data_IF_041769415750
#
_entry.id   IF_041769415750
#
_cell.length_a   1.000
_cell.length_b   1.000
_cell.length_c   1.000
_cell.angle_alpha   90.00
_cell.angle_beta   90.00
_cell.angle_gamma   90.00
#
_symmetry.space_group_name_H-M   'P 1'
#
loop_
_entity.id
_entity.type
_entity.pdbx_description
1 polymer ?
#
# COMPACT_ATOMS: atom_id res chain seq x y z
N UNK A 1 2.62 -15.42 -11.62
CA UNK A 1 3.99 -15.76 -10.68
C UNK A 1 4.46 -17.09 -11.73
N UNK A 2 4.16 -18.41 -11.63
CA UNK A 2 4.71 -19.59 -12.31
C UNK A 2 4.59 -19.92 -13.99
N UNK A 3 3.24 -19.63 -14.38
CA UNK A 3 2.68 -19.22 -15.84
C UNK A 3 3.96 -18.20 -16.32
N UNK A 4 4.05 -17.12 -15.47
CA UNK A 4 5.19 -15.89 -16.23
C UNK A 4 6.72 -16.38 -16.20
N UNK A 5 6.99 -16.91 -15.09
CA UNK A 5 7.88 -17.38 -14.92
C UNK A 5 8.64 -18.45 -16.03
N UNK A 6 8.14 -19.53 -16.22
CA UNK A 6 8.00 -20.44 -17.48
C UNK A 6 8.16 -19.53 -18.87
N UNK A 7 7.47 -18.27 -18.61
CA UNK A 7 7.42 -17.86 -20.11
C UNK A 7 8.20 -16.64 -20.25
N UNK A 8 9.39 -16.64 -19.49
CA UNK A 8 10.75 -15.52 -19.66
C UNK A 8 10.30 -14.21 -19.15
N UNK A 9 9.11 -14.73 -17.94
CA UNK A 9 8.63 -13.17 -17.15
C UNK A 9 8.02 -12.36 -18.30
N UNK A 10 7.19 -12.63 -19.38
CA UNK A 10 6.30 -12.00 -19.93
C UNK A 10 4.72 -12.03 -19.14
N UNK A 11 4.11 -10.72 -19.37
CA UNK A 11 2.96 -10.13 -18.78
C UNK A 11 1.78 -11.64 -19.13
N UNK A 12 0.68 -10.95 -18.35
CA UNK A 12 -0.41 -12.37 -18.76
C UNK A 12 -1.28 -12.39 -19.87
N UNK A 13 -1.01 -10.92 -20.21
CA UNK A 13 -1.58 -9.94 -21.32
C UNK A 13 -0.32 -10.44 -23.12
N UNK A 14 0.78 -10.60 -22.79
CA UNK A 14 1.76 -11.10 -23.72
C UNK A 14 1.41 -12.79 -23.86
N UNK A 15 1.37 -13.36 -22.76
CA UNK A 15 1.00 -14.99 -22.39
C UNK A 15 0.06 -15.18 -23.81
N UNK A 16 -1.03 -14.52 -23.27
CA UNK A 16 -2.47 -15.04 -23.81
C UNK A 16 -1.95 -14.69 -25.26
N UNK A 17 -1.36 -14.38 -26.15
CA UNK A 17 -1.15 -14.61 -27.69
C UNK A 17 -0.84 -15.83 -27.62
N UNK A 18 0.21 -16.29 -27.36
CA UNK A 18 0.63 -17.71 -27.16
C UNK A 18 -0.34 -18.76 -27.37
N UNK A 19 -1.03 -18.42 -25.82
CA UNK A 19 -1.94 -19.63 -25.94
C UNK A 19 -3.75 -19.56 -26.58
N UNK A 20 -4.07 -18.26 -26.57
CA UNK A 20 -5.36 -18.52 -27.62
C UNK A 20 -5.28 -17.40 -28.65
N UNK A 21 -4.44 -16.47 -28.76
CA UNK A 21 -4.56 -15.55 -29.82
C UNK A 21 -4.26 -14.47 -29.95
N UNK A 22 -3.83 -13.46 -31.09
CA UNK A 22 -3.32 -11.91 -31.40
C UNK A 22 -4.52 -10.86 -30.96
N UNK A 23 -5.77 -11.06 -31.40
CA UNK A 23 -7.38 -10.86 -30.64
C UNK A 23 -7.33 -10.83 -29.42
N UNK A 24 -7.21 -11.98 -28.77
CA UNK A 24 -7.18 -12.14 -27.49
C UNK A 24 -5.92 -11.25 -26.57
N UNK A 25 -4.88 -11.44 -27.43
CA UNK A 25 -3.78 -10.21 -26.53
C UNK A 25 -4.26 -8.45 -26.55
N UNK A 26 -4.80 -8.34 -27.74
CA UNK A 26 -5.10 -7.25 -27.84
C UNK A 26 -6.22 -6.14 -26.44
N UNK A 27 -6.99 -7.14 -26.55
CA UNK A 27 -8.26 -6.80 -26.03
C UNK A 27 -7.43 -7.05 -24.32
N UNK A 28 -6.54 -8.12 -24.20
CA UNK A 28 -6.37 -8.28 -22.65
C UNK A 28 -5.59 -7.02 -22.58
N UNK A 29 -4.45 -6.69 -23.09
CA UNK A 29 -3.90 -5.41 -23.24
C UNK A 29 -4.56 -3.91 -22.83
N UNK A 30 -5.79 -3.55 -23.37
CA UNK A 30 -6.55 -2.80 -23.10
C UNK A 30 -7.16 -2.50 -21.78
N UNK A 31 -7.96 -4.29 -21.99
CA UNK A 31 -8.55 -4.11 -20.07
C UNK A 31 -7.22 -3.76 -18.94
N UNK A 32 -6.33 -4.21 -18.69
CA UNK A 32 -4.88 -4.32 -18.29
C UNK A 32 -4.37 -2.89 -18.28
N UNK A 33 -4.82 -2.33 -19.18
CA UNK A 33 -4.19 -0.58 -19.26
C UNK A 33 -5.43 -0.18 -18.37
N UNK A 34 -6.64 0.20 -18.83
CA UNK A 34 -7.66 0.61 -17.93
C UNK A 34 -7.62 0.21 -16.44
N UNK A 35 -7.05 -1.39 -15.99
CA UNK A 35 -7.56 -1.33 -14.78
C UNK A 35 -6.71 -0.57 -14.25
N UNK A 36 -4.95 -0.71 -14.79
CA UNK A 36 -4.17 0.22 -14.31
C UNK A 36 -3.87 1.31 -14.20
N UNK A 37 -5.09 2.27 -14.83
CA UNK A 37 -5.22 4.20 -14.98
C UNK A 37 -6.40 3.93 -14.03
N UNK A 38 -7.24 3.19 -13.80
CA UNK A 38 -8.29 2.92 -12.12
C UNK A 38 -7.27 3.21 -11.03
N UNK A 39 -6.52 1.98 -11.37
CA UNK A 39 -6.17 1.83 -9.99
C UNK A 39 -4.87 2.62 -9.16
N UNK A 40 -3.92 3.11 -10.12
CA UNK A 40 -3.24 4.29 -10.19
C UNK A 40 -3.74 5.63 -9.88
N UNK A 41 -4.99 5.81 -10.41
CA UNK A 41 -5.75 7.06 -9.70
C UNK A 41 -6.25 6.89 -8.21
N UNK A 42 -6.84 5.52 -8.25
CA UNK A 42 -7.42 5.87 -6.74
C UNK A 42 -6.05 5.65 -5.60
N UNK A 43 -4.89 4.58 -6.04
CA UNK A 43 -3.93 5.14 -5.27
C UNK A 43 -3.23 6.82 -4.93
N UNK A 44 -3.40 7.55 -6.00
CA UNK A 44 -2.94 8.91 -5.79
C UNK A 44 -4.00 9.85 -5.09
N UNK A 45 -5.49 9.59 -5.25
CA UNK A 45 -6.15 9.80 -4.17
C UNK A 45 -5.94 9.22 -2.89
N UNK A 46 -5.44 8.24 -2.20
CA UNK A 46 -5.64 7.51 -0.90
C UNK A 46 -4.49 8.03 -0.55
N UNK A 47 -3.18 8.43 -1.35
CA UNK A 47 -2.19 8.99 -0.63
C UNK A 47 -1.89 10.25 -0.24
N UNK A 48 -2.86 11.44 -1.30
CA UNK A 48 -3.18 12.59 -1.13
C UNK A 48 -3.95 13.19 -0.10
N UNK A 49 -5.18 11.96 -0.01
CA UNK A 49 -5.97 12.03 1.34
C UNK A 49 -5.12 12.31 2.42
N UNK A 50 -3.80 11.12 2.92
CA UNK A 50 -3.48 10.92 4.00
C UNK A 50 -2.36 11.52 3.98
N UNK A 51 -1.54 12.54 3.07
CA UNK A 51 -1.06 13.46 3.39
C UNK A 51 -1.65 15.11 4.12
N UNK A 52 -2.68 15.20 3.58
CA UNK A 52 -3.43 16.25 3.72
C UNK A 52 -4.20 15.92 4.76
N UNK A 53 -4.35 14.44 5.62
CA UNK A 53 -5.25 14.28 6.97
C UNK A 53 -4.13 13.96 7.71
N UNK A 54 -2.75 13.36 7.79
CA UNK A 54 -1.78 13.52 8.44
C UNK A 54 -0.34 13.55 7.64
N UNK A 55 0.01 14.92 7.69
CA UNK A 55 1.16 16.05 7.24
C UNK A 55 2.53 15.38 7.60
N UNK A 56 2.67 14.69 8.81
CA UNK A 56 3.36 13.99 9.65
C UNK A 56 4.01 13.01 8.78
N UNK A 57 2.87 12.63 7.61
CA UNK A 57 3.60 11.41 7.01
C UNK A 57 4.38 11.95 5.69
N UNK A 58 4.26 13.15 5.24
CA UNK A 58 4.91 13.23 4.01
C UNK A 58 6.35 13.51 4.03
N UNK A 59 7.02 14.11 4.98
CA UNK A 59 8.31 13.75 5.51
C UNK A 59 8.94 12.57 5.08
N UNK A 60 8.28 11.10 6.14
CA UNK A 60 8.84 9.88 5.85
C UNK A 60 8.82 9.55 4.22
N UNK A 61 7.51 9.76 3.74
CA UNK A 61 7.46 9.27 2.49
C UNK A 61 8.24 9.38 1.52
N UNK A 62 9.12 11.08 1.12
CA UNK A 62 9.86 11.58 0.29
C UNK A 62 11.20 11.15 1.13
N UNK A 63 11.19 11.13 2.05
CA UNK A 63 12.80 10.71 2.68
C UNK A 63 13.28 8.97 2.30
N UNK A 64 11.96 8.15 2.36
CA UNK A 64 12.59 6.98 1.89
C UNK A 64 12.37 6.88 0.16
N UNK A 65 12.03 7.31 -0.62
CA UNK A 65 12.68 7.70 -2.16
C UNK A 65 14.46 7.74 -1.81
N UNK A 66 14.48 8.90 -1.01
CA UNK A 66 16.21 9.15 -1.02
C UNK A 66 16.81 7.89 -0.42
N UNK A 67 16.54 7.58 0.83
CA UNK A 67 17.18 6.34 0.97
C UNK A 67 17.17 5.59 0.40
N UNK A 68 16.05 4.67 -0.41
CA UNK A 68 15.84 3.95 -1.46
C UNK A 68 16.91 3.83 -2.29
N UNK A 69 17.33 5.20 -3.07
CA UNK A 69 18.19 5.66 -4.14
C UNK A 69 19.82 5.48 -3.50
N UNK A 70 19.52 5.57 -2.51
CA UNK A 70 21.21 5.56 -1.94
C UNK A 70 21.51 4.16 -1.57
N UNK A 71 20.66 3.56 -1.12
CA UNK A 71 20.79 1.74 -1.01
C UNK A 71 20.76 1.14 -2.47
N UNK A 72 20.01 1.53 -3.29
CA UNK A 72 20.17 0.88 -4.36
C UNK A 72 21.47 1.21 -5.04
N UNK A 73 21.90 2.65 -4.95
CA UNK A 73 23.65 2.39 -5.52
C UNK A 73 24.29 1.78 -4.66
N UNK A 74 24.80 1.74 -3.25
CA UNK A 74 25.46 0.93 -2.55
C UNK A 74 24.58 -0.68 -2.48
N UNK A 75 24.08 -1.13 -3.05
CA UNK A 75 23.89 -2.43 -3.43
C UNK A 75 24.54 -2.70 -4.73
N UNK A 76 24.11 -2.15 -5.54
CA UNK A 76 24.74 -2.22 -6.85
C UNK A 76 26.77 -2.23 -6.77
N UNK A 77 27.11 -1.21 -5.86
CA UNK A 77 28.83 -1.22 -5.72
C UNK A 77 29.01 -2.49 -5.00
N UNK A 78 28.15 -3.76 -4.68
CA UNK A 78 28.61 -4.85 -3.58
C UNK A 78 28.67 -4.74 -2.26
N UNK A 79 27.66 -3.76 -1.89
CA UNK A 79 27.56 -3.31 -0.47
C UNK A 79 26.62 -4.31 0.37
N UNK A 80 27.08 -5.20 1.26
CA UNK A 80 26.31 -6.21 2.36
C UNK A 80 24.81 -5.20 2.21
N UNK A 81 23.94 -6.23 1.81
CA UNK A 81 22.18 -5.81 1.75
C UNK A 81 21.75 -5.88 3.14
N UNK A 82 22.27 -6.57 4.46
CA UNK A 82 21.47 -6.88 5.60
C UNK A 82 22.45 -5.51 6.52
N UNK A 83 23.27 -5.21 5.78
CA UNK A 83 23.42 -3.77 6.79
C UNK A 83 22.79 -2.78 6.09
N UNK A 84 22.62 -2.35 4.67
CA UNK A 84 21.98 -1.49 4.07
C UNK A 84 20.37 -1.74 4.51
N UNK A 85 20.16 -2.78 5.11
CA UNK A 85 18.19 -3.24 5.62
C UNK A 85 18.22 -2.45 7.00
N UNK A 86 19.20 -2.87 7.73
CA UNK A 86 19.67 -2.00 9.12
C UNK A 86 19.45 -0.57 9.05
N UNK A 87 20.12 0.11 8.08
CA UNK A 87 20.23 1.24 7.84
C UNK A 87 19.31 2.01 7.21
N UNK A 88 18.72 1.27 6.05
CA UNK A 88 17.32 1.98 5.78
C UNK A 88 16.36 2.17 6.56
N UNK A 89 15.99 0.75 7.49
CA UNK A 89 14.98 0.52 8.40
C UNK A 89 15.21 1.96 9.68
N UNK A 90 16.17 2.09 9.52
CA UNK A 90 16.65 3.23 10.91
C UNK A 90 16.24 4.02 10.50
N UNK A 91 16.80 4.96 9.44
CA UNK A 91 16.78 6.28 8.95
C UNK A 91 15.13 6.26 8.55
N UNK A 92 14.65 5.69 8.32
CA UNK A 92 13.37 5.57 7.96
C UNK A 92 12.18 6.01 9.52
N UNK A 93 12.33 5.03 10.37
CA UNK A 93 12.02 5.37 11.76
C UNK A 93 12.29 6.23 12.08
N UNK A 94 13.71 6.64 12.02
CA UNK A 94 14.21 8.21 12.25
C UNK A 94 13.36 9.80 11.49
N UNK A 95 12.62 8.99 10.13
CA UNK A 95 12.31 10.15 9.72
C UNK A 95 10.94 9.92 9.75
N UNK A 96 9.95 8.88 10.38
CA UNK A 96 8.59 8.93 11.21
C UNK A 96 8.90 9.95 12.22
N UNK A 97 10.27 9.89 12.96
CA UNK A 97 10.28 10.74 14.43
C UNK A 97 10.07 12.05 13.75
N UNK A 98 10.97 12.38 13.10
CA UNK A 98 10.73 14.15 12.84
C UNK A 98 9.96 14.41 12.01
N UNK A 99 9.52 13.61 11.31
CA UNK A 99 7.85 13.77 10.17
C UNK A 99 6.69 14.13 11.33
N UNK A 100 7.32 13.08 12.70
CA UNK A 100 5.61 13.19 13.61
C UNK A 100 6.09 14.72 14.61
N UNK A 101 6.65 15.32 14.56
CA UNK A 101 7.42 16.63 15.11
C UNK A 101 7.60 18.07 14.09
N UNK A 102 7.46 17.56 13.08
CA UNK A 102 7.93 18.57 11.76
C UNK A 102 7.00 18.32 10.72
N UNK A 103 5.54 18.61 10.79
CA UNK A 103 4.86 17.79 9.70
C UNK A 103 4.11 19.21 8.59
N UNK A 104 4.51 18.57 7.24
CA UNK A 104 4.89 19.27 6.10
C UNK A 104 4.10 19.49 5.75
N UNK A 105 3.14 20.65 5.62
CA UNK A 105 2.01 21.04 5.09
C UNK A 105 1.71 21.65 3.56
N UNK A 106 1.27 21.78 2.69
CA UNK A 106 0.91 22.59 1.81
C UNK A 106 -0.10 23.19 2.03
N UNK A 107 -0.09 24.67 1.46
CA UNK A 107 -1.24 25.42 1.37
C UNK A 107 -2.52 25.10 1.20
N UNK A 108 -3.51 25.17 1.81
CA UNK A 108 -5.21 24.96 1.69
C UNK A 108 -5.00 24.97 0.02
N UNK A 109 -5.07 26.40 -0.83
CA UNK A 109 -4.92 26.40 -1.87
C UNK A 109 -3.47 26.76 -2.78
N UNK A 110 -3.16 26.07 -3.65
CA UNK A 110 -1.97 26.27 -4.31
C UNK A 110 -2.19 26.27 -5.77
N UNK A 111 -2.00 27.83 -6.58
CA UNK A 111 -2.36 27.84 -8.28
C UNK A 111 -3.43 27.52 -8.28
N UNK A 112 -4.51 27.79 -7.86
CA UNK A 112 -6.01 28.12 -7.61
C UNK A 112 -6.57 26.26 -7.41
N UNK A 113 -5.78 25.35 -7.03
CA UNK A 113 -6.48 24.28 -6.84
C UNK A 113 -6.21 23.62 -5.16
N UNK A 114 -6.38 22.68 -4.56
CA UNK A 114 -6.66 22.43 -3.10
C UNK A 114 -5.67 22.14 -3.27
N UNK A 115 -4.89 21.37 -1.58
CA UNK A 115 -4.16 20.75 -1.10
C UNK A 115 -4.01 19.12 -1.75
N UNK A 116 -5.32 18.66 -1.78
CA UNK A 116 -5.25 17.42 -2.35
C UNK A 116 -5.24 16.81 -3.81
N UNK A 117 -5.57 18.31 -4.64
CA UNK A 117 -5.32 18.07 -6.25
C UNK A 117 -3.87 18.58 -6.08
N UNK A 118 -3.47 19.38 -5.80
CA UNK A 118 -1.54 19.47 -5.70
C UNK A 118 -0.66 18.34 -5.66
N UNK A 119 -1.03 17.44 -4.18
CA UNK A 119 -0.66 16.50 -3.86
C UNK A 119 -0.91 15.45 -5.18
N UNK A 120 -1.78 14.93 -5.80
CA UNK A 120 -2.26 14.29 -6.99
C UNK A 120 -1.40 14.75 -8.11
N UNK A 121 -1.35 15.69 -8.55
CA UNK A 121 0.25 16.24 -9.73
C UNK A 121 0.84 16.34 -9.16
N UNK A 122 1.64 16.19 -8.28
CA UNK A 122 3.03 15.59 -8.11
C UNK A 122 3.21 14.44 -7.31
N UNK A 123 2.59 13.79 -6.97
CA UNK A 123 2.72 12.69 -6.94
C UNK A 123 2.75 11.87 -8.46
N UNK A 124 1.70 11.94 -9.03
CA UNK A 124 2.03 11.68 -10.71
C UNK A 124 3.00 12.06 -11.57
N UNK A 125 3.65 13.49 -11.51
CA UNK A 125 4.61 13.97 -11.97
C UNK A 125 6.08 12.99 -11.55
N UNK A 126 5.85 12.50 -9.93
CA UNK A 126 6.78 11.66 -9.72
C UNK A 126 7.01 10.61 -9.88
N UNK A 127 5.48 9.64 -10.43
CA UNK A 127 5.80 8.13 -10.71
C UNK A 127 5.79 8.51 -12.36
N UNK A 128 5.65 8.98 -12.98
CA UNK A 128 6.13 9.25 -14.64
C UNK A 128 7.81 8.85 -13.87
N UNK A 129 8.43 9.63 -13.59
CA UNK A 129 9.98 9.61 -13.41
C UNK A 129 10.36 8.94 -12.82
N UNK A 130 9.70 7.84 -11.82
CA UNK A 130 10.33 6.82 -11.22
C UNK A 130 10.18 5.65 -11.86
N UNK A 131 8.96 5.60 -12.96
CA UNK A 131 8.34 4.55 -14.21
C UNK A 131 9.40 4.62 -15.17
N UNK A 132 10.48 5.73 -15.10
CA UNK A 132 11.36 5.60 -16.68
C UNK A 132 12.58 5.18 -15.82
N UNK A 133 13.10 5.10 -14.49
CA UNK A 133 14.10 4.68 -13.78
C UNK A 133 14.29 3.35 -13.99
N UNK A 134 15.68 2.90 -13.63
CA UNK A 134 15.76 1.18 -13.94
C UNK A 134 15.26 0.60 -12.64
N UNK A 135 14.57 -0.62 -12.19
CA UNK A 135 14.26 -0.95 -11.43
C UNK A 135 15.02 -1.19 -10.25
N UNK A 136 16.73 -1.48 -10.35
CA UNK A 136 17.59 -1.44 -9.46
C UNK A 136 17.63 -0.36 -8.86
N UNK A 137 17.78 0.62 -9.41
CA UNK A 137 17.87 2.04 -8.92
C UNK A 137 17.15 2.59 -7.60
N UNK A 138 15.97 2.05 -8.11
CA UNK A 138 14.41 2.71 -6.95
C UNK A 138 13.45 1.80 -6.76
N UNK A 139 12.76 1.34 -7.67
CA UNK A 139 11.82 0.15 -7.44
C UNK A 139 12.28 -0.82 -6.06
N UNK A 140 13.31 -1.57 -6.56
CA UNK A 140 13.56 -2.71 -6.07
C UNK A 140 13.90 -2.48 -4.28
N UNK A 141 14.84 -1.09 -4.25
CA UNK A 141 15.26 -1.09 -3.21
C UNK A 141 14.37 0.20 -1.92
N UNK A 142 13.34 0.45 -2.52
CA UNK A 142 11.88 0.98 -2.07
C UNK A 142 11.12 0.10 -1.81
N UNK A 143 10.49 -0.80 -2.55
CA UNK A 143 9.88 -2.01 -2.46
C UNK A 143 10.38 -2.89 -1.02
N UNK A 144 11.44 -3.37 -0.98
CA UNK A 144 12.34 -3.98 0.49
C UNK A 144 12.13 -3.14 1.31
N UNK A 145 13.11 -1.89 1.33
CA UNK A 145 12.74 -0.86 2.59
C UNK A 145 11.36 -1.32 3.08
N UNK A 146 10.14 -1.08 2.37
CA UNK A 146 8.80 -0.56 2.54
C UNK A 146 8.29 -2.20 3.12
N UNK A 147 9.19 -3.29 2.62
CA UNK A 147 8.42 -4.68 2.97
C UNK A 147 9.12 -5.16 4.28
N UNK A 148 10.03 -4.29 4.93
CA UNK A 148 10.25 -4.61 6.12
C UNK A 148 10.22 -3.44 7.58
N UNK A 149 9.78 -2.23 6.48
CA UNK A 149 8.61 -1.26 7.58
C UNK A 149 7.33 -1.99 7.60
N UNK A 150 7.05 -2.93 6.94
CA UNK A 150 5.33 -3.87 6.76
C UNK A 150 5.41 -4.61 8.13
N UNK A 151 6.58 -5.35 7.99
CA UNK A 151 7.05 -6.14 8.81
C UNK A 151 6.85 -5.75 10.30
N UNK A 152 7.75 -4.58 10.77
CA UNK A 152 8.22 -3.79 11.75
C UNK A 152 6.69 -3.26 12.48
N UNK A 153 5.75 -2.51 11.27
CA UNK A 153 4.38 -2.17 11.91
C UNK A 153 3.69 -3.62 11.96
N UNK A 154 3.77 -4.46 11.48
CA UNK A 154 2.61 -5.38 11.94
C UNK A 154 3.23 -6.00 13.67
N UNK A 155 4.25 -6.28 13.62
CA UNK A 155 4.93 -6.41 15.13
C UNK A 155 4.27 -5.71 16.24
N UNK A 156 4.45 -4.21 15.52
CA UNK A 156 4.06 -3.24 16.31
C UNK A 156 2.49 -3.37 16.66
N UNK A 157 1.50 -3.38 15.26
CA UNK A 157 0.25 -3.67 15.65
C UNK A 157 -0.46 -4.84 16.50
N UNK A 158 0.48 -6.52 16.27
CA UNK A 158 0.21 -7.39 16.56
C UNK A 158 0.83 -7.35 18.15
N UNK A 159 1.59 -6.70 18.83
CA UNK A 159 2.19 -6.56 19.69
C UNK A 159 1.32 -5.58 20.70
N UNK A 160 0.35 -4.11 20.29
CA UNK A 160 -0.04 -3.73 20.79
C UNK A 160 -1.31 -4.32 20.90
N UNK A 161 -1.93 -5.52 20.28
CA UNK A 161 -3.43 -5.89 20.83
C UNK A 161 -2.87 -7.16 21.57
N UNK A 162 -1.88 -7.87 21.81
CA UNK A 162 -1.88 -8.79 22.83
C UNK A 162 -1.05 -7.91 24.38
N UNK A 163 -0.88 -6.48 23.92
CA UNK A 163 -0.96 -5.87 25.45
C UNK A 163 -2.16 -5.19 25.94
N UNK A 164 -3.10 -4.82 24.93
CA UNK A 164 -4.03 -4.22 25.34
C UNK A 164 -5.64 -4.85 25.61
N UNK A 165 -4.96 -5.67 24.64
CA UNK A 165 -6.08 -6.94 24.83
C UNK A 165 -7.58 -5.92 24.57
N UNK A 166 -7.63 -5.51 23.43
CA UNK A 166 -9.48 -4.39 23.68
C UNK A 166 -10.47 -5.67 23.24
N UNK A 167 -11.62 -5.08 23.76
CA UNK A 167 -12.90 -5.39 23.27
C UNK A 167 -13.19 -4.89 21.68
N UNK A 168 -13.92 -5.81 20.93
CA UNK A 168 -14.97 -5.60 19.79
C UNK A 168 -15.82 -4.85 19.82
N UNK A 169 -15.91 -3.60 19.34
CA UNK A 169 -17.11 -2.74 19.43
C UNK A 169 -18.15 -2.94 18.30
N UNK A 170 -17.55 -3.52 17.25
CA UNK A 170 -18.08 -3.61 15.97
C UNK A 170 -19.43 -4.98 16.39
N UNK A 171 -20.49 -4.39 16.45
CA UNK A 171 -21.57 -5.72 16.31
C UNK A 171 -21.36 -7.15 14.96
N UNK A 172 -21.33 -7.96 15.47
CA UNK A 172 -20.85 -9.33 14.92
C UNK A 172 -22.20 -9.09 13.90
N UNK A 173 -23.13 -8.60 13.93
CA UNK A 173 -23.89 -8.56 12.76
C UNK A 173 -24.30 -7.06 13.02
N UNK A 174 -24.17 -6.61 11.56
CA UNK A 174 -24.80 -4.82 11.35
C UNK A 174 -26.01 -5.49 10.91
N UNK A 175 -27.29 -4.56 11.79
CA UNK A 175 -28.13 -4.42 10.93
C UNK A 175 -28.62 -3.36 10.92
N UNK A 176 -27.65 -1.77 11.02
CA UNK A 176 -28.29 -0.61 10.17
C UNK A 176 -26.85 -0.31 9.08
N UNK A 177 -27.66 -0.92 8.35
CA UNK A 177 -27.06 -0.69 6.65
C UNK A 177 -27.47 0.51 6.35
N UNK A 178 -26.58 1.50 5.66
CA UNK A 178 -26.09 2.44 4.70
C UNK A 178 -27.47 2.04 3.65
N UNK A 179 -28.43 2.83 3.18
CA UNK A 179 -29.37 2.61 1.94
C UNK A 179 -28.53 2.41 0.68
N UNK A 180 -27.17 3.18 0.58
CA UNK A 180 -26.42 3.42 -0.23
C UNK A 180 -25.46 1.75 -0.24
N UNK A 181 -25.28 0.83 0.78
CA UNK A 181 -24.35 0.02 0.99
C UNK A 181 -24.25 -0.97 -0.04
N UNK A 182 -23.50 -1.58 -1.15
CA UNK A 182 -23.52 -2.57 -2.00
C UNK A 182 -23.70 -3.57 -1.30
N UNK A 183 -24.34 -4.53 -2.23
CA UNK A 183 -24.29 -5.95 -1.98
C UNK A 183 -23.00 -6.59 -1.21
N UNK A 184 -23.14 -7.28 -0.61
CA UNK A 184 -21.92 -8.30 0.30
C UNK A 184 -20.61 -8.90 -0.87
N UNK A 185 -21.37 -9.55 -1.39
CA UNK A 185 -20.94 -10.41 -2.54
C UNK A 185 -20.10 -10.03 -3.34
N UNK A 186 -20.65 -9.10 -4.40
CA UNK A 186 -19.67 -7.56 -5.34
C UNK A 186 -18.93 -7.00 -4.10
N UNK A 187 -19.08 -6.97 -2.94
CA UNK A 187 -18.78 -6.19 -2.48
C UNK A 187 -16.66 -6.74 -2.03
N UNK A 188 -17.21 -7.46 -1.09
CA UNK A 188 -15.83 -8.55 -0.94
C UNK A 188 -14.88 -9.29 -2.00
N UNK A 189 -16.00 -9.32 -3.21
CA UNK A 189 -14.66 -10.10 -4.78
C UNK A 189 -14.68 -8.91 -5.32
N UNK A 190 -15.20 -7.77 -5.34
CA UNK A 190 -14.99 -7.14 -6.90
C UNK A 190 -14.21 -5.19 -6.67
N UNK A 191 -15.42 -5.18 -5.07
CA UNK A 191 -15.06 -3.48 -4.92
C UNK A 191 -14.27 -3.30 -3.56
N UNK A 192 -13.87 -4.58 -2.85
CA UNK A 192 -12.24 -4.21 -1.99
C UNK A 192 -11.47 -4.63 -2.78
N UNK A 193 -10.21 -3.71 -2.91
CA UNK A 193 -9.39 -3.84 -3.71
C UNK A 193 -8.11 -4.85 -3.03
N UNK A 194 -7.63 -5.89 -4.27
CA UNK A 194 -7.02 -7.12 -3.30
C UNK A 194 -8.12 -8.45 -3.03
N UNK A 195 -9.78 -8.22 -3.51
CA UNK A 195 -10.49 -9.36 -3.59
C UNK A 195 -10.16 -10.23 -4.67
N UNK A 196 -10.89 -11.69 -4.32
CA UNK A 196 -10.06 -12.81 -5.04
C UNK A 196 -10.22 -12.76 -6.33
N UNK A 197 -11.01 -11.70 -7.05
CA UNK A 197 -11.24 -11.84 -8.48
C UNK A 197 -10.89 -10.61 -8.99
N UNK A 198 -9.84 -9.63 -8.01
CA UNK A 198 -9.36 -8.43 -8.60
C UNK A 198 -8.87 -7.89 -9.43
N UNK A 199 -8.09 -9.15 -10.09
CA UNK A 199 -6.61 -9.23 -11.32
C UNK A 199 -5.59 -8.56 -11.10
N UNK A 200 -5.75 -7.69 -10.23
CA UNK A 200 -4.86 -6.95 -10.08
C UNK A 200 -3.12 -7.77 -9.67
N UNK A 201 -3.28 -8.63 -8.97
CA UNK A 201 -2.11 -9.31 -8.78
C UNK A 201 -1.84 -10.41 -9.15
N UNK A 202 -2.79 -10.66 -10.32
CA UNK A 202 -2.30 -11.44 -11.58
C UNK A 202 -1.14 -10.64 -12.39
N UNK A 203 -2.03 -9.23 -12.65
CA UNK A 203 -1.13 -8.54 -13.51
C UNK A 203 0.12 -8.59 -13.15
N UNK A 204 0.43 -7.39 -11.59
CA UNK A 204 1.59 -7.39 -11.22
C UNK A 204 2.55 -8.82 -11.32
N UNK A 205 2.15 -9.60 -10.84
CA UNK A 205 2.90 -10.70 -10.58
C UNK A 205 3.41 -11.59 -11.91
N UNK A 206 2.35 -11.32 -12.88
CA UNK A 206 3.06 -11.60 -14.22
C UNK A 206 4.11 -10.35 -14.66
N UNK A 207 5.16 -10.50 -15.07
CA UNK A 207 6.05 -9.31 -15.68
C UNK A 207 6.40 -8.35 -14.57
N UNK A 208 6.47 -8.72 -13.29
CA UNK A 208 7.35 -7.69 -12.43
C UNK A 208 7.51 -8.94 -11.64
N UNK A 209 6.65 -9.60 -10.70
CA UNK A 209 7.21 -10.53 -9.45
C UNK A 209 7.97 -11.73 -10.16
N UNK A 210 7.52 -12.28 -11.48
CA UNK A 210 8.08 -13.17 -11.94
C UNK A 210 9.14 -13.04 -12.32
N UNK A 211 9.72 -11.58 -12.68
CA UNK A 211 11.33 -11.60 -13.21
C UNK A 211 12.57 -11.27 -11.95
N UNK A 212 11.89 -11.31 -11.22
CA UNK A 212 12.48 -10.63 -9.49
C UNK A 212 12.63 -11.88 -8.81
N UNK A 213 12.34 -13.35 -9.04
CA UNK A 213 12.48 -14.71 -8.61
C UNK A 213 14.19 -15.23 -9.09
N UNK A 214 14.77 -15.65 -8.03
CA UNK A 214 15.99 -16.38 -8.17
C UNK A 214 15.35 -17.79 -8.63
N UNK A 215 14.69 -18.19 -8.39
CA UNK A 215 14.51 -19.68 -9.10
C UNK A 215 12.84 -19.90 -9.08
N UNK A 216 12.45 -21.24 -9.51
CA UNK A 216 10.85 -21.17 -10.21
C UNK A 216 10.79 -21.94 -8.86
N UNK A 217 11.18 -22.66 -8.27
CA UNK A 217 10.81 -22.83 -6.43
C UNK A 217 10.26 -21.84 -5.18
N UNK A 218 11.25 -20.86 -5.63
CA UNK A 218 10.75 -19.30 -4.94
C UNK A 218 9.51 -19.02 -5.26
N UNK A 219 8.88 -19.26 -6.52
CA UNK A 219 7.72 -19.06 -6.36
C UNK A 219 6.33 -19.33 -5.62
N UNK A 220 6.79 -20.34 -4.73
CA UNK A 220 5.96 -20.90 -3.68
C UNK A 220 5.96 -20.04 -2.68
N UNK A 221 7.16 -20.29 -2.32
CA UNK A 221 7.64 -18.94 -0.90
C UNK A 221 7.04 -17.42 -1.34
N UNK A 222 7.22 -16.96 -2.12
CA UNK A 222 7.08 -15.25 -2.70
C UNK A 222 5.54 -15.08 -2.55
N UNK A 223 5.09 -16.42 -3.37
CA UNK A 223 3.32 -16.04 -3.85
C UNK A 223 1.94 -16.16 -2.46
N UNK A 224 2.67 -17.24 -1.98
CA UNK A 224 2.12 -17.96 -0.83
C UNK A 224 2.17 -17.04 0.85
N UNK A 225 3.04 -16.84 0.99
CA UNK A 225 3.67 -16.17 2.16
C UNK A 225 3.33 -14.67 1.84
N UNK A 226 3.54 -13.62 0.77
CA UNK A 226 3.37 -12.40 0.09
C UNK A 226 1.43 -12.60 0.35
N UNK A 227 0.37 -13.34 -0.09
CA UNK A 227 -0.98 -13.58 0.42
C UNK A 227 -1.30 -13.83 1.57
N UNK A 228 0.11 -14.56 2.53
CA UNK A 228 -0.47 -14.20 4.44
C UNK A 228 -0.44 -13.34 4.75
N UNK A 229 0.64 -12.82 4.32
CA UNK A 229 1.38 -11.58 4.72
C UNK A 229 0.13 -10.47 4.78
N UNK A 230 -0.12 -10.36 3.49
CA UNK A 230 -1.38 -9.52 3.21
C UNK A 230 -2.86 -9.89 4.06
N UNK A 231 -3.05 -11.30 4.36
CA UNK A 231 -4.13 -11.93 5.30
C UNK A 231 -4.21 -11.22 6.23
N UNK A 232 -2.52 -11.23 7.30
CA UNK A 232 -2.12 -10.94 8.38
C UNK A 232 -2.77 -9.04 8.47
N UNK A 233 -2.40 -8.48 7.28
CA UNK A 233 -2.59 -6.72 7.49
C UNK A 233 -3.78 -6.38 7.52
N UNK A 234 -5.10 -7.84 6.87
CA UNK A 234 -6.06 -7.59 6.58
C UNK A 234 -7.31 -7.79 8.21
N UNK A 235 -6.79 -8.88 9.00
CA UNK A 235 -6.82 -9.56 10.21
C UNK A 235 -6.72 -8.23 11.49
N UNK A 236 -5.29 -7.65 11.16
CA UNK A 236 -5.05 -6.86 11.98
C UNK A 236 -5.84 -5.09 12.04
N UNK A 237 -6.08 -4.72 10.52
CA UNK A 237 -7.06 -4.03 9.51
C UNK A 237 -8.54 -4.38 10.59
N UNK A 238 -8.88 -5.40 10.39
CA UNK A 238 -10.35 -5.95 11.25
C UNK A 238 -10.14 -5.04 12.89
N UNK A 239 -9.23 -5.53 13.44
CA UNK A 239 -9.09 -5.06 14.64
C UNK A 239 -9.03 -3.95 15.17
N UNK A 240 -8.18 -3.15 14.42
CA UNK A 240 -7.68 -1.66 14.51
C UNK A 240 -9.35 -0.72 14.12
N UNK A 241 -10.04 -1.43 13.26
CA UNK A 241 -11.01 -0.56 12.70
C UNK A 241 -12.58 -1.05 13.75
N UNK A 242 -12.39 -1.75 14.49
CA UNK A 242 -13.44 -2.45 15.14
C UNK A 242 -13.32 -2.45 16.08
N UNK A 243 -12.36 -1.88 16.88
CA UNK A 243 -11.75 -2.48 18.45
C UNK A 243 -12.09 -0.95 19.29
N UNK A 244 -12.73 -1.26 20.82
CA UNK A 244 -12.90 -0.44 21.19
C UNK A 244 -11.42 0.74 21.49
N UNK A 245 -10.76 1.00 21.06
CA UNK A 245 -9.83 1.59 20.40
C UNK A 245 -9.81 3.16 19.85
N UNK A 246 -10.68 2.69 18.35
CA UNK A 246 -11.41 3.67 17.69
C UNK A 246 -12.73 3.98 17.96
N UNK A 247 -13.51 3.09 18.31
CA UNK A 247 -14.64 3.06 18.78
C UNK A 247 -15.21 3.00 20.05
N UNK A 248 -15.29 3.40 21.11
CA UNK A 248 -15.74 2.96 22.72
C UNK A 248 -17.13 2.58 23.12
N UNK A 249 -17.98 2.13 22.50
CA UNK A 249 -18.95 1.55 21.75
C UNK A 249 -19.77 1.25 20.48
N UNK A 250 -20.78 0.37 20.22
CA UNK A 250 -21.51 0.10 19.37
C UNK A 250 -22.27 1.62 18.74
N UNK A 251 -22.40 2.38 19.15
CA UNK A 251 -23.08 3.51 18.77
C UNK A 251 -21.56 4.28 18.14
N UNK A 252 -20.91 4.49 18.95
CA UNK A 252 -19.71 5.01 18.33
C UNK A 252 -19.26 4.31 17.14
N UNK A 253 -19.49 3.15 17.01
CA UNK A 253 -19.18 2.38 15.69
C UNK A 253 -19.87 2.92 14.31
N UNK A 254 -21.17 3.07 14.71
CA UNK A 254 -22.65 3.38 13.68
C UNK A 254 -21.86 4.82 13.30
N UNK A 255 -21.82 5.17 14.28
CA UNK A 255 -21.43 7.04 13.61
C UNK A 255 -20.19 7.31 12.86
N UNK A 256 -18.91 6.01 12.76
CA UNK A 256 -18.22 6.09 12.13
C UNK A 256 -18.66 5.46 10.29
N UNK A 257 -19.31 4.55 10.51
CA UNK A 257 -19.78 3.77 9.81
C UNK A 257 -21.00 3.74 8.92
N UNK A 258 -21.44 5.02 9.24
CA UNK A 258 -23.25 5.11 9.31
C UNK A 258 -23.20 5.40 7.40
N UNK A 259 -22.57 6.02 7.04
CA UNK A 259 -22.31 5.88 5.50
C UNK A 259 -21.44 5.24 4.45
N UNK A 260 -21.86 4.75 3.48
CA UNK A 260 -20.93 3.43 2.60
C UNK A 260 -19.84 4.57 2.12
N UNK A 261 -18.26 4.79 2.24
CA UNK A 261 -17.26 5.38 2.12
C UNK A 261 -16.98 6.67 2.92
N UNK A 262 -17.75 7.08 3.82
CA UNK A 262 -16.98 7.46 5.18
C UNK A 262 -15.39 7.36 5.89
N UNK A 263 -15.62 5.94 6.18
CA UNK A 263 -14.34 5.55 6.69
C UNK A 263 -13.25 4.92 5.61
N UNK A 264 -12.29 5.15 6.04
CA UNK A 264 -11.52 4.54 4.64
C UNK A 264 -10.11 4.09 5.53
N UNK A 265 -8.97 4.88 4.55
CA UNK A 265 -7.28 4.27 5.08
C UNK A 265 -7.00 5.28 6.91
N UNK A 266 -7.67 6.66 6.59
CA UNK A 266 -7.66 7.25 7.57
C UNK A 266 -8.33 6.72 9.20
N UNK A 267 -9.47 6.07 8.54
CA UNK A 267 -9.99 5.16 9.90
C UNK A 267 -8.88 3.87 10.84
N UNK A 268 -8.39 3.43 9.49
CA UNK A 268 -7.15 2.62 10.35
C UNK A 268 -5.75 3.24 10.79
N UNK A 269 -5.66 3.97 10.30
CA UNK A 269 -4.73 4.82 11.17
C UNK A 269 -5.02 5.07 12.11
N UNK A 270 -6.30 6.28 12.39
CA UNK A 270 -6.51 6.39 13.92
C UNK A 270 -6.90 5.36 14.80
N UNK A 271 -7.48 4.24 14.27
CA UNK A 271 -7.78 3.29 15.19
C UNK A 271 -6.31 1.97 15.48
N UNK A 272 -5.28 2.38 14.48
CA UNK A 272 -4.27 1.53 15.01
C UNK A 272 -3.36 2.54 15.53
N UNK A 273 -3.47 3.93 15.88
CA UNK A 273 -2.18 4.80 16.46
C UNK A 273 -2.86 4.85 18.13
N UNK A 274 -4.16 4.69 17.70
CA UNK A 274 -4.97 4.44 19.53
C UNK A 274 -4.31 2.84 20.10
N UNK A 275 -4.34 1.78 19.44
CA UNK A 275 -4.14 0.60 19.93
C UNK A 275 -2.52 0.80 20.28
N UNK A 276 -1.55 1.30 19.31
CA UNK A 276 0.31 1.36 19.46
C UNK A 276 -0.13 2.18 20.88
N UNK A 277 -0.80 2.97 20.82
CA UNK A 277 -0.64 4.20 22.25
C UNK A 277 -0.88 3.22 23.25
N UNK A 278 -2.61 2.48 23.22
CA UNK A 278 -2.32 1.85 24.23
C UNK A 278 -2.17 0.41 24.57
N UNK A 279 -1.26 -0.20 23.65
CA UNK A 279 -0.21 -1.22 23.94
C UNK A 279 1.07 -1.04 23.90
N UNK A 280 1.54 -0.24 23.80
CA UNK A 280 3.14 0.28 24.05
C UNK A 280 3.56 1.36 24.57
N UNK A 281 2.33 2.45 24.96
CA UNK A 281 2.39 3.57 25.48
C UNK A 281 3.04 4.30 24.66
N UNK A 282 3.14 4.32 22.94
CA UNK A 282 3.98 5.01 22.15
C UNK A 282 3.09 6.65 22.01
N UNK A 283 3.36 7.56 22.14
CA UNK A 283 2.63 8.88 21.54
C UNK A 283 1.98 8.70 20.62
N UNK A 284 0.77 9.30 20.48
CA UNK A 284 -0.53 8.95 19.25
C UNK A 284 0.48 9.79 18.17
N UNK A 285 1.12 11.04 18.19
CA UNK A 285 1.35 11.55 17.02
C UNK A 285 2.46 10.71 16.10
N UNK A 286 2.96 9.82 16.81
CA UNK A 286 4.45 8.91 16.06
C UNK A 286 4.01 7.82 15.83
N UNK A 287 2.28 7.25 16.17
CA UNK A 287 1.62 6.31 15.94
C UNK A 287 0.84 6.61 14.45
N UNK A 288 0.24 7.12 14.76
CA UNK A 288 -0.33 8.02 13.89
C UNK A 288 0.91 7.89 12.62
N UNK A 289 1.67 9.09 12.41
CA UNK A 289 2.53 9.46 11.79
C UNK A 289 3.31 8.00 11.07
N UNK A 290 3.75 7.03 11.96
CA UNK A 290 4.38 5.40 11.38
C UNK A 290 3.12 4.92 10.67
N UNK A 291 1.63 4.85 10.80
CA UNK A 291 0.75 4.11 10.53
C UNK A 291 0.23 4.85 9.06
N UNK A 292 0.15 5.88 9.01
CA UNK A 292 -0.33 7.02 7.90
C UNK A 292 1.58 6.85 6.52
N UNK A 293 2.67 6.62 7.28
CA UNK A 293 3.59 6.70 6.60
C UNK A 293 3.52 5.04 6.05
N UNK A 294 3.33 4.19 6.84
CA UNK A 294 3.01 2.95 5.86
C UNK A 294 1.63 2.47 4.83
N UNK A 295 0.72 3.05 4.97
CA UNK A 295 -0.34 3.40 4.04
C UNK A 295 -0.27 4.21 3.09
N UNK A 296 0.88 5.20 2.88
CA UNK A 296 1.39 5.82 2.09
C UNK A 296 2.45 5.39 0.62
N UNK A 297 3.52 4.60 1.96
CA UNK A 297 4.74 4.32 1.38
C UNK A 297 4.17 2.72 0.63
N UNK A 298 2.88 1.98 1.25
CA UNK A 298 3.17 1.02 0.17
C UNK A 298 1.55 0.76 -0.96
N UNK A 299 0.76 2.23 -0.88
CA UNK A 299 0.10 2.59 -1.48
C UNK A 299 1.43 3.22 -2.90
N UNK A 300 2.14 4.11 -2.82
CA UNK A 300 3.19 4.33 -3.60
C UNK A 300 3.83 3.56 -4.27
N UNK A 301 4.39 2.06 -3.59
CA UNK A 301 4.87 1.19 -4.63
C UNK A 301 4.51 0.76 -5.53
N UNK A 302 2.96 0.64 -4.78
CA UNK A 302 2.02 -0.17 -5.64
C UNK A 302 1.89 0.77 -6.97
N UNK A 303 1.81 2.46 -6.58
CA UNK A 303 1.56 3.47 -7.83
C UNK A 303 2.60 2.86 -8.96
N UNK A 304 4.13 3.09 -8.17
CA UNK A 304 5.40 2.99 -9.21
C UNK A 304 5.35 1.98 -10.22
N UNK A 305 4.77 0.85 -9.97
CA UNK A 305 4.46 -0.68 -10.30
C UNK A 305 3.69 -0.38 -11.25
N UNK A 306 2.07 0.03 -11.17
CA UNK A 306 1.25 0.23 -11.86
C UNK A 306 1.86 1.28 -13.03
N UNK A 307 2.05 2.09 -12.59
CA UNK A 307 2.43 3.44 -13.56
C UNK A 307 3.42 2.73 -14.97
N UNK A 308 4.80 1.88 -14.25
CA UNK A 308 5.83 1.14 -14.84
C UNK A 308 5.01 0.08 -15.73
N UNK A 309 4.43 -0.99 -15.05
CA UNK A 309 3.50 -1.22 -16.01
C UNK A 309 2.65 -0.78 -17.32
N UNK A 310 1.97 0.36 -16.69
CA UNK A 310 1.19 1.12 -18.13
C UNK A 310 2.16 1.68 -19.27
N UNK A 311 3.45 1.61 -19.04
CA UNK A 311 4.57 2.19 -19.30
C UNK A 311 4.60 1.23 -20.90
N UNK A 312 4.77 0.00 -20.01
CA UNK A 312 5.25 -1.12 -20.94
C UNK A 312 4.10 -1.86 -21.56
N UNK A 313 3.13 -1.71 -21.73
CA UNK A 313 1.87 -1.61 -22.53
C UNK A 313 1.97 -1.33 -23.60
N UNK A 314 2.40 -0.05 -23.75
CA UNK A 314 2.16 1.11 -24.76
C UNK A 314 3.15 1.09 -25.51
N UNK A 315 4.37 0.49 -25.25
CA UNK A 315 6.13 0.40 -25.67
C UNK A 315 5.77 -1.07 -26.12
#
# INVERSE_FOLDING_TARGET
>A
IWASARHQGKSIGALSQEVIGSRTRALFMIVIFLVLLMVNAVFGVVIAKAFVTTPGAVFPAWSAIAVAIIIGQLVHRNFKLSVMTILGVIALYFSVYIGSTLPLELPEQMFGLTANANWIIILFIYAAIASMLPVWVLLQPRDFINGMQLVVGLILLYGAVLFSLPDISAPAFNNQISENAPSMLPLLFVTIACGAVSGFHGIVSSGTTSKQLNKETDARFVGYLGAVGEGSLALITLVAVSSVALAASPEAWHRIYDTYGSAGAGTFIQGGAQLIQNGWGLPFSISQTLLATMVVLFAGTTMDSGVRLQRYIIQ
#
